data_IF_130905651762
#
_entry.id   IF_130905651762
#
_cell.length_a   1.000
_cell.length_b   1.000
_cell.length_c   1.000
_cell.angle_alpha   90.00
_cell.angle_beta   90.00
_cell.angle_gamma   90.00
#
_symmetry.space_group_name_H-M   'P 1'
#
loop_
_entity.id
_entity.type
_entity.pdbx_description
1 polymer ?
#
# COMPACT_ATOMS: atom_id res chain seq x y z
N UNK A 1 32.67 -12.73 3.85
CA UNK A 1 32.31 -12.18 2.68
C UNK A 1 30.89 -12.26 2.80
N UNK A 2 29.79 -11.62 3.30
CA UNK A 2 28.82 -11.23 3.49
C UNK A 2 28.22 -11.00 2.57
N UNK A 3 27.31 -11.73 1.50
CA UNK A 3 26.75 -11.12 0.48
C UNK A 3 25.58 -11.64 1.00
N UNK A 4 24.34 -11.21 1.00
CA UNK A 4 22.67 -11.45 1.47
C UNK A 4 21.32 -10.67 2.10
N UNK A 5 21.94 -9.25 2.47
CA UNK A 5 20.88 -8.58 3.20
C UNK A 5 20.23 -7.11 2.37
N UNK A 6 21.18 -7.09 1.67
CA UNK A 6 20.87 -5.75 0.49
C UNK A 6 19.39 -5.30 -0.37
N UNK A 7 19.50 -6.87 -0.79
CA UNK A 7 18.35 -7.24 -2.02
C UNK A 7 16.85 -6.66 -1.29
N UNK A 8 16.46 -6.58 -0.33
CA UNK A 8 15.13 -6.70 0.52
C UNK A 8 14.68 -5.64 0.78
N UNK A 9 15.44 -4.41 1.12
CA UNK A 9 15.41 -2.73 1.84
C UNK A 9 15.24 -2.03 0.62
N UNK A 10 15.76 -2.33 -0.49
CA UNK A 10 15.88 -1.72 -2.22
C UNK A 10 14.26 -1.79 -2.27
N UNK A 11 13.71 -3.22 -2.26
CA UNK A 11 12.20 -3.28 -2.51
C UNK A 11 11.38 -2.62 -1.73
N UNK A 12 11.53 -2.79 -0.46
CA UNK A 12 10.68 -2.17 0.13
C UNK A 12 10.79 -0.18 0.58
N UNK A 13 12.30 0.19 -0.18
CA UNK A 13 11.98 1.46 0.01
C UNK A 13 11.40 1.60 -1.79
N UNK A 14 11.57 1.48 -3.08
CA UNK A 14 10.83 2.08 -3.96
C UNK A 14 9.48 1.94 -3.45
N UNK A 15 8.84 0.42 -3.45
CA UNK A 15 7.55 0.42 -2.35
C UNK A 15 7.18 1.10 -1.82
N UNK A 16 7.37 1.82 -0.87
CA UNK A 16 7.28 2.59 -0.12
C UNK A 16 7.24 4.58 -0.42
N UNK A 17 8.16 4.40 -1.57
CA UNK A 17 7.80 5.68 -2.50
C UNK A 17 6.77 5.91 -3.16
N UNK A 18 6.46 4.43 -4.36
CA UNK A 18 4.81 4.37 -5.01
C UNK A 18 3.76 4.16 -4.32
N UNK A 19 3.65 3.84 -2.89
CA UNK A 19 2.78 3.56 -2.05
C UNK A 19 1.98 4.44 -1.41
N UNK A 20 3.03 5.86 -1.49
CA UNK A 20 2.98 7.14 -0.21
C UNK A 20 1.77 7.39 -1.47
N UNK A 21 0.91 7.92 -2.14
CA UNK A 21 0.09 8.53 -2.77
C UNK A 21 -0.92 7.49 -2.76
N UNK A 22 -0.79 6.08 -2.82
CA UNK A 22 -1.88 5.28 -2.31
C UNK A 22 -2.30 4.84 -1.14
N UNK A 23 -1.75 4.96 -0.46
CA UNK A 23 -1.91 5.33 1.04
C UNK A 23 -3.00 6.23 1.62
N UNK A 24 -2.50 8.07 1.18
CA UNK A 24 -3.21 8.45 1.09
C UNK A 24 -4.57 8.50 0.34
N UNK A 25 -4.61 8.10 -0.53
CA UNK A 25 -6.16 7.85 -1.25
C UNK A 25 -7.31 6.78 -0.31
N UNK A 26 -6.02 5.75 0.01
CA UNK A 26 -6.97 4.89 1.00
C UNK A 26 -7.19 5.37 2.26
N UNK A 27 -6.82 6.16 2.74
CA UNK A 27 -6.85 7.09 4.23
C UNK A 27 -7.87 8.25 3.66
N UNK A 28 -7.92 8.66 2.84
CA UNK A 28 -8.91 9.70 2.36
C UNK A 28 -10.46 8.63 2.32
N UNK A 29 -10.68 7.66 1.02
CA UNK A 29 -11.57 7.49 1.60
C UNK A 29 -12.45 6.36 2.41
N UNK A 30 -11.14 6.38 3.60
CA UNK A 30 -11.58 5.04 4.82
C UNK A 30 -12.45 6.38 5.30
N UNK A 31 -12.06 7.53 5.33
CA UNK A 31 -12.31 8.99 6.40
C UNK A 31 -13.73 8.84 5.95
N UNK A 32 -13.85 8.73 4.65
CA UNK A 32 -15.52 9.24 4.26
C UNK A 32 -16.18 8.13 3.95
N UNK A 33 -15.84 6.98 4.51
CA UNK A 33 -16.45 5.94 5.13
C UNK A 33 -16.90 4.71 4.53
N UNK A 34 -16.05 4.78 3.16
CA UNK A 34 -15.76 3.53 2.76
C UNK A 34 -15.45 2.30 3.25
N UNK A 35 -16.03 1.05 3.19
CA UNK A 35 -15.58 -0.02 3.58
C UNK A 35 -14.25 -0.66 2.22
N UNK A 36 -13.59 -1.48 2.70
CA UNK A 36 -12.34 -1.79 2.25
C UNK A 36 -12.49 -2.18 1.02
N UNK A 37 -13.57 -2.98 0.48
CA UNK A 37 -14.25 -3.34 -0.65
C UNK A 37 -14.38 -2.62 -1.53
N UNK A 38 -15.36 -1.62 -1.10
CA UNK A 38 -15.77 -0.20 -1.81
C UNK A 38 -13.95 0.77 -2.24
N UNK A 39 -13.40 0.84 -1.44
CA UNK A 39 -12.04 1.34 -1.89
C UNK A 39 -11.03 0.78 -2.63
N UNK A 40 -11.12 -0.48 -2.16
CA UNK A 40 -10.49 -1.77 -3.89
C UNK A 40 -10.94 -1.57 -5.48
N UNK A 41 -11.99 -1.53 -5.02
CA UNK A 41 -13.28 -1.25 -6.28
C UNK A 41 -12.59 0.13 -7.08
N UNK A 42 -12.70 1.32 -6.62
CA UNK A 42 -12.63 2.36 -6.13
C UNK A 42 -10.64 2.48 -7.23
N UNK A 43 -9.89 2.48 -6.34
CA UNK A 43 -8.19 2.07 -6.21
C UNK A 43 -7.95 1.31 -7.45
N UNK A 44 -8.41 0.56 -8.07
CA UNK A 44 -8.38 -0.85 -8.91
C UNK A 44 -7.28 -1.42 -7.93
N UNK A 45 -6.96 -1.48 -7.23
CA UNK A 45 -6.13 -2.52 -6.22
C UNK A 45 -6.93 -3.72 -5.36
N UNK A 46 -5.75 -4.66 -5.03
CA UNK A 46 -6.64 -5.61 -4.15
C UNK A 46 -7.40 -5.25 -2.99
N UNK A 47 -8.10 -5.91 -2.54
CA UNK A 47 -9.17 -5.45 -1.07
C UNK A 47 -7.93 -5.61 -0.03
N UNK A 48 -6.92 -6.68 -0.34
CA UNK A 48 -5.90 -7.73 0.75
C UNK A 48 -4.88 -6.34 1.01
N UNK A 49 -4.47 -5.43 0.09
CA UNK A 49 -3.50 -4.35 -0.39
C UNK A 49 -4.13 -3.37 0.68
N UNK A 50 -5.39 -3.25 0.68
CA UNK A 50 -6.17 -1.63 1.57
C UNK A 50 -6.52 -2.29 3.00
N UNK A 51 -5.91 -3.92 3.18
CA UNK A 51 -6.24 -4.33 4.77
C UNK A 51 -4.61 -4.18 4.70
N UNK A 52 -3.82 -3.76 3.90
CA UNK A 52 -2.29 -3.74 4.57
C UNK A 52 -1.94 -2.42 5.19
N UNK A 53 -2.91 -1.64 4.90
CA UNK A 53 -2.50 -0.07 5.04
C UNK A 53 -3.72 0.99 6.37
N UNK A 54 -5.13 -0.18 6.33
CA UNK A 54 -5.44 0.14 7.68
C UNK A 54 -5.13 -0.85 8.51
#
# INVERSE_FOLDING_TARGET
MERGRNGIEQRNSTYKVANSGLTEIIMALLADGLGPAGIAKLVGCCTMQVYRII
#
